data_IF_744468682130
#
_entry.id   IF_744468682130
#
_cell.length_a   1.000
_cell.length_b   1.000
_cell.length_c   1.000
_cell.angle_alpha   90.00
_cell.angle_beta   90.00
_cell.angle_gamma   90.00
#
_symmetry.space_group_name_H-M   'P 1'
#
loop_
_entity.id
_entity.type
_entity.pdbx_description
1 polymer ?
#
# COMPACT_ATOMS: atom_id res chain seq x y z
N UNK A 1 -5.44 -18.57 2.50
CA UNK A 1 -4.43 -18.74 0.78
C UNK A 1 -4.68 -17.38 0.95
N UNK A 2 -3.50 -17.07 0.58
CA UNK A 2 -3.09 -15.51 -0.16
C UNK A 2 -3.91 -16.08 -1.71
N UNK A 3 -4.83 -15.55 -2.14
CA UNK A 3 -4.87 -16.03 -3.85
C UNK A 3 -3.99 -15.40 -4.34
N UNK A 4 -3.07 -15.77 -4.67
CA UNK A 4 -2.08 -14.92 -6.11
C UNK A 4 -2.27 -14.60 -6.97
N UNK A 5 -2.84 -13.49 -7.57
CA UNK A 5 -3.44 -13.34 -8.67
C UNK A 5 -2.29 -13.42 -9.42
N UNK A 6 -2.19 -13.83 -10.33
CA UNK A 6 -1.44 -14.44 -11.43
C UNK A 6 -1.13 -12.74 -12.68
N UNK A 7 -0.22 -12.33 -12.76
CA UNK A 7 -0.53 -10.76 -13.84
C UNK A 7 0.80 -11.07 -14.60
N UNK A 8 0.39 -10.81 -16.02
CA UNK A 8 1.47 -11.13 -17.25
C UNK A 8 2.19 -10.32 -16.44
N UNK A 9 3.79 -10.45 -16.66
CA UNK A 9 4.74 -9.65 -16.32
C UNK A 9 5.42 -8.27 -16.81
N UNK A 10 4.92 -8.49 -18.49
CA UNK A 10 5.24 -7.76 -19.45
C UNK A 10 3.83 -6.45 -19.06
N UNK A 11 2.58 -6.82 -19.24
CA UNK A 11 1.92 -5.85 -18.88
C UNK A 11 1.34 -5.55 -17.22
N UNK A 12 1.98 -6.05 -16.23
CA UNK A 12 2.47 -5.28 -15.07
C UNK A 12 3.48 -4.51 -14.88
N UNK A 13 4.48 -4.48 -15.75
CA UNK A 13 5.73 -3.74 -16.46
C UNK A 13 5.37 -2.51 -16.86
N UNK A 14 4.55 -2.52 -17.97
CA UNK A 14 3.66 -1.14 -18.83
C UNK A 14 2.91 -0.37 -18.08
N UNK A 15 1.86 -1.15 -17.58
CA UNK A 15 0.69 -0.90 -16.38
C UNK A 15 1.51 0.24 -15.19
N UNK A 16 2.69 -0.42 -14.61
CA UNK A 16 3.36 0.24 -14.07
C UNK A 16 4.82 1.86 -13.95
N UNK A 17 4.38 1.65 -15.36
CA UNK A 17 5.09 2.45 -15.82
C UNK A 17 4.50 3.23 -16.09
N UNK A 18 2.64 3.51 -16.61
CA UNK A 18 2.07 4.38 -17.11
C UNK A 18 1.92 4.88 -15.41
N UNK A 19 1.57 4.29 -14.34
CA UNK A 19 1.25 4.53 -13.01
C UNK A 19 1.94 5.26 -12.64
N UNK A 20 3.26 5.56 -13.29
CA UNK A 20 4.11 7.02 -12.92
C UNK A 20 4.19 7.54 -13.36
N UNK A 21 3.31 7.87 -14.50
CA UNK A 21 3.29 8.96 -15.17
C UNK A 21 1.92 9.78 -14.48
N UNK A 22 0.84 8.81 -14.84
CA UNK A 22 -0.53 9.16 -15.42
C UNK A 22 -1.55 8.96 -14.00
N UNK A 23 -0.98 7.73 -12.82
CA UNK A 23 -1.37 7.62 -11.78
C UNK A 23 -2.43 9.05 -11.08
N UNK A 24 -3.39 8.39 -10.44
CA UNK A 24 -4.32 9.47 -9.81
C UNK A 24 -3.80 9.61 -8.64
N UNK A 25 -3.07 9.07 -8.35
CA UNK A 25 -2.44 9.07 -6.79
C UNK A 25 -1.13 8.73 -6.73
N UNK A 26 0.59 9.42 -6.56
CA UNK A 26 1.23 9.41 -6.27
C UNK A 26 2.19 9.78 -5.34
N UNK A 27 3.56 9.01 -4.87
CA UNK A 27 4.54 9.69 -3.79
C UNK A 27 4.49 8.92 -2.88
N UNK A 28 5.39 9.08 -2.06
CA UNK A 28 6.07 8.36 -0.86
C UNK A 28 5.16 7.97 0.09
N UNK A 29 5.07 7.06 0.74
CA UNK A 29 4.45 6.13 1.37
C UNK A 29 5.79 5.22 2.27
N UNK A 30 5.08 5.48 4.06
CA UNK A 30 5.69 4.08 4.78
C UNK A 30 4.99 2.83 4.85
N UNK A 31 5.55 2.15 4.42
CA UNK A 31 5.11 0.66 4.72
C UNK A 31 5.79 -0.21 5.64
N UNK A 32 5.19 -0.46 6.82
CA UNK A 32 5.16 -1.32 7.59
C UNK A 32 5.62 -3.14 7.19
N UNK A 33 6.66 -3.67 7.34
CA UNK A 33 7.15 -5.19 7.14
C UNK A 33 6.27 -6.27 8.13
N UNK A 34 6.17 -6.74 7.38
CA UNK A 34 5.37 -8.22 8.41
C UNK A 34 6.21 -8.85 9.49
N UNK A 35 7.56 -8.72 8.29
CA UNK A 35 8.80 -9.48 9.07
C UNK A 35 8.89 -9.31 10.51
N UNK A 36 10.29 -7.34 10.17
CA UNK A 36 10.67 -7.07 11.34
C UNK A 36 9.65 -6.06 11.72
N UNK A 37 8.55 -5.66 11.93
CA UNK A 37 7.86 -4.55 11.60
C UNK A 37 8.43 -3.12 11.71
N UNK A 38 9.05 -3.22 10.74
CA UNK A 38 9.73 -1.80 10.60
C UNK A 38 9.53 -0.95 9.46
N UNK A 39 9.15 0.30 9.47
CA UNK A 39 8.74 0.94 8.61
C UNK A 39 9.95 1.22 7.76
N UNK A 40 9.24 1.14 6.02
CA UNK A 40 10.21 1.37 4.94
C UNK A 40 9.42 2.26 4.04
N UNK A 41 10.21 3.92 3.74
CA UNK A 41 9.40 4.89 2.60
C UNK A 41 9.39 3.91 1.30
N UNK A 42 8.66 3.86 0.93
CA UNK A 42 9.11 3.36 -0.62
C UNK A 42 7.97 4.56 -1.55
N UNK A 43 8.10 4.55 -2.86
CA UNK A 43 7.31 5.64 -3.54
C UNK A 43 5.99 4.10 -4.19
N UNK A 44 4.94 4.90 -3.70
CA UNK A 44 3.77 4.10 -4.50
C UNK A 44 3.13 5.16 -5.55
N UNK A 45 2.02 4.46 -6.42
CA UNK A 45 1.55 4.97 -7.77
C UNK A 45 0.28 4.11 -7.86
N UNK A 46 -1.20 4.75 -7.90
CA UNK A 46 -1.81 4.22 -8.09
C UNK A 46 -2.43 4.41 -9.32
N UNK A 47 -2.76 3.34 -10.13
CA UNK A 47 -3.49 3.60 -11.41
C UNK A 47 -4.47 2.75 -11.62
N UNK A 48 -5.60 3.44 -11.94
CA UNK A 48 -7.15 2.36 -11.70
C UNK A 48 -7.25 2.00 -10.68
N UNK A 49 -7.68 0.34 -10.57
CA UNK A 49 -7.62 0.03 -9.44
C UNK A 49 -6.56 -0.98 -8.73
N UNK A 50 -5.12 -0.45 -9.42
CA UNK A 50 -3.83 -0.87 -9.19
C UNK A 50 -2.76 -0.17 -8.60
N UNK A 51 -2.69 -0.20 -7.33
CA UNK A 51 -1.33 0.28 -6.66
C UNK A 51 -0.01 -0.15 -7.02
N UNK A 52 1.06 0.04 -7.24
CA UNK A 52 2.19 -0.02 -7.12
C UNK A 52 3.31 0.35 -5.86
N UNK A 53 4.10 -0.30 -5.81
CA UNK A 53 4.77 0.02 -5.29
C UNK A 53 6.60 -0.16 -5.81
N UNK A 54 7.40 0.99 -5.62
CA UNK A 54 8.52 0.76 -6.42
C UNK A 54 9.68 1.23 -4.75
N UNK A 55 11.11 0.75 -5.44
CA UNK A 55 12.08 1.51 -4.22
C UNK A 55 11.88 2.69 -3.96
N UNK A 56 12.18 3.59 -5.05
CA UNK A 56 12.29 4.96 -4.88
C UNK A 56 10.98 5.33 -6.89
N UNK A 57 11.17 6.72 -6.67
CA UNK A 57 10.73 7.12 -7.25
C UNK A 57 11.35 6.92 -8.80
N UNK A 58 12.50 6.90 -8.94
CA UNK A 58 13.68 6.21 -10.19
C UNK A 58 13.56 5.21 -10.73
N UNK A 59 12.75 3.88 -9.77
CA UNK A 59 12.56 2.84 -10.21
C UNK A 59 11.83 2.10 -11.31
N UNK A 60 12.42 1.38 -12.42
CA UNK A 60 11.98 1.01 -13.59
C UNK A 60 10.78 -0.10 -13.13
N UNK A 61 11.17 -0.43 -12.53
CA UNK A 61 10.36 -2.08 -12.16
C UNK A 61 9.45 -2.07 -10.93
N UNK A 62 8.22 -2.27 -10.81
CA UNK A 62 7.40 -2.16 -9.56
C UNK A 62 8.43 -3.12 -8.56
N UNK A 63 8.10 -2.89 -7.15
CA UNK A 63 8.99 -4.15 -6.27
C UNK A 63 7.72 -5.07 -5.31
N UNK A 64 6.65 -4.10 -5.94
CA UNK A 64 5.42 -5.17 -5.60
C UNK A 64 3.93 -4.28 -6.03
N UNK A 65 2.90 -5.14 -6.08
CA UNK A 65 2.10 -4.74 -6.68
C UNK A 65 1.07 -5.26 -5.73
N UNK A 66 -0.39 -4.35 -5.50
CA UNK A 66 -1.90 -4.07 -4.46
C UNK A 66 -2.85 -4.48 -5.93
N UNK A 67 -4.11 -4.87 -6.07
CA UNK A 67 -5.43 -5.23 -6.18
C UNK A 67 -6.32 -4.67 -5.22
N UNK A 68 -6.61 -3.18 -5.52
CA UNK A 68 -7.41 -2.76 -4.53
C UNK A 68 -8.51 -3.29 -4.43
N UNK A 69 -8.99 -4.04 -5.54
CA UNK A 69 -9.99 -4.47 -5.51
C UNK A 69 -11.30 -4.89 -4.23
N UNK A 70 -12.05 -4.59 -3.94
CA UNK A 70 -12.51 -5.17 -2.81
C UNK A 70 -11.79 -4.89 -1.54
N UNK A 71 -10.63 -3.89 -1.31
CA UNK A 71 -10.20 -2.90 0.19
C UNK A 71 -10.47 -2.53 0.32
N UNK A 72 -10.48 -2.33 1.75
CA UNK A 72 -10.76 -1.07 2.72
C UNK A 72 -9.21 -0.25 3.05
N UNK A 73 -9.83 0.71 3.17
CA UNK A 73 -8.85 2.10 3.59
C UNK A 73 -9.21 2.63 5.01
N UNK A 74 -9.27 2.41 6.07
CA UNK A 74 -9.24 3.06 7.55
C UNK A 74 -7.97 3.90 8.04
N UNK A 75 -8.39 4.77 8.46
CA UNK A 75 -7.41 5.66 8.99
C UNK A 75 -7.29 5.15 10.53
N UNK A 76 -6.24 4.88 10.87
CA UNK A 76 -5.75 4.52 12.02
C UNK A 76 -4.89 5.57 13.14
N UNK A 77 -5.35 5.44 14.55
CA UNK A 77 -4.99 7.30 15.05
C UNK A 77 -3.70 6.75 15.07
N UNK A 78 -2.70 7.85 15.11
CA UNK A 78 -1.63 7.91 15.13
C UNK A 78 -1.12 7.20 16.93
N UNK A 79 -0.08 6.43 17.31
CA UNK A 79 -0.08 6.59 18.91
C UNK A 79 0.10 7.98 19.48
N UNK A 80 -0.30 8.39 20.41
CA UNK A 80 -0.08 10.01 21.11
C UNK A 80 1.15 9.14 21.26
N UNK A 81 2.72 9.50 20.82
CA UNK A 81 3.64 9.61 21.38
C UNK A 81 3.94 11.13 22.37
N UNK A 82 3.50 10.80 23.87
CA UNK A 82 3.93 12.41 24.75
C UNK A 82 5.39 11.60 24.77
N UNK A 83 6.30 13.14 24.66
CA UNK A 83 7.52 13.88 25.28
C UNK A 83 8.35 14.97 23.86
N UNK A 84 8.10 15.72 24.74
CA UNK A 84 9.57 16.91 24.26
C UNK A 84 10.15 16.57 22.78
N UNK A 85 9.58 17.21 21.52
CA UNK A 85 10.57 17.44 20.56
C UNK A 85 9.89 17.68 19.23
N UNK A 86 10.28 19.21 18.67
CA UNK A 86 9.61 19.65 17.69
C UNK A 86 9.31 18.92 16.55
N UNK A 87 7.93 19.15 15.71
CA UNK A 87 7.70 18.50 14.33
C UNK A 87 7.54 17.75 13.76
N UNK A 88 6.26 17.47 14.09
CA UNK A 88 5.52 16.15 13.18
C UNK A 88 4.13 16.41 12.77
N UNK A 89 3.90 17.48 12.34
CA UNK A 89 2.64 18.02 12.11
C UNK A 89 2.07 16.62 10.89
N UNK A 90 0.66 16.20 11.36
CA UNK A 90 0.32 15.31 10.46
C UNK A 90 0.55 14.34 9.68
N UNK A 91 1.13 13.11 9.94
CA UNK A 91 1.39 11.59 9.81
C UNK A 91 -0.01 10.97 9.64
N UNK A 92 -0.51 10.67 8.68
CA UNK A 92 -2.12 10.07 8.94
C UNK A 92 -1.15 8.57 8.89
N UNK A 93 -1.80 7.82 9.42
CA UNK A 93 -1.76 6.22 9.46
C UNK A 93 -2.89 5.65 8.41
N UNK A 94 -2.73 5.25 7.66
CA UNK A 94 -3.77 4.00 6.54
C UNK A 94 -3.65 2.78 6.58
N UNK A 95 -4.32 2.01 7.35
CA UNK A 95 -4.67 0.54 7.18
C UNK A 95 -5.39 0.35 5.87
N UNK A 96 -4.66 -1.15 4.91
CA UNK A 96 -5.07 -1.29 3.76
C UNK A 96 -5.48 -2.28 4.31
N UNK A 97 -6.88 -2.96 4.69
CA UNK A 97 -7.69 -4.20 4.47
C UNK A 97 -8.19 -5.31 3.04
N UNK A 98 -7.36 -6.10 3.00
CA UNK A 98 -7.98 -6.77 2.06
C UNK A 98 -9.39 -7.43 2.41
N UNK A 99 -10.41 -7.22 1.82
CA UNK A 99 -11.56 -7.94 2.27
C UNK A 99 -11.81 -9.54 1.29
N UNK A 100 -11.61 -10.10 1.63
CA UNK A 100 -11.76 -11.85 0.92
C UNK A 100 -13.48 -11.81 0.91
N UNK A 101 -13.82 -11.18 -0.31
CA UNK A 101 -15.47 -11.69 -0.82
C UNK A 101 -15.76 -13.01 -0.36
N UNK A 102 -16.54 -13.37 0.43
CA UNK A 102 -16.39 -14.91 1.15
C UNK A 102 -17.91 -15.35 0.46
N UNK A 103 -17.61 -15.98 -0.95
CA UNK A 103 -18.32 -17.07 -1.85
C UNK A 103 -17.29 -18.02 -1.78
N UNK A 104 -18.17 -19.13 -0.44
CA UNK A 104 -17.62 -20.43 -0.65
C UNK A 104 -16.80 -21.11 0.69
N UNK A 105 -17.64 -21.42 2.00
CA UNK A 105 -17.14 -22.44 2.69
C UNK A 105 -15.33 -22.11 3.50
N UNK A 106 -15.69 -22.62 5.29
CA UNK A 106 -15.46 -21.89 6.03
C UNK A 106 -13.95 -22.42 6.52
N UNK A 107 -13.47 -22.14 7.08
CA UNK A 107 -12.11 -22.99 8.06
C UNK A 107 -10.32 -21.79 7.60
N UNK A 108 -9.66 -21.02 8.35
CA UNK A 108 -8.14 -20.57 8.36
C UNK A 108 -8.44 -19.00 7.20
N UNK A 109 -9.52 -18.15 7.40
CA UNK A 109 -9.21 -16.88 7.06
C UNK A 109 -7.91 -15.98 7.75
N UNK A 110 -6.50 -16.71 7.29
CA UNK A 110 -6.04 -15.69 7.82
C UNK A 110 -6.00 -14.06 6.83
N UNK A 111 -6.43 -13.33 7.98
CA UNK A 111 -6.76 -11.75 7.37
C UNK A 111 -5.23 -10.97 6.76
N UNK A 112 -4.96 -11.09 5.79
CA UNK A 112 -3.75 -9.94 5.43
C UNK A 112 -4.45 -8.62 5.70
N UNK A 113 -3.31 -8.22 6.74
CA UNK A 113 -3.73 -6.70 7.05
C UNK A 113 -2.23 -5.74 6.48
N UNK A 114 -2.72 -4.71 5.63
CA UNK A 114 -1.09 -4.38 5.45
C UNK A 114 -1.04 -2.90 6.07
N UNK A 115 -0.25 -2.28 6.54
CA UNK A 115 -0.21 -1.46 7.45
C UNK A 115 0.49 0.13 6.92
N UNK A 116 -0.25 0.82 5.73
CA UNK A 116 0.51 1.96 5.24
C UNK A 116 0.30 3.41 6.26
N UNK A 117 1.59 4.63 6.30
CA UNK A 117 1.95 5.53 6.85
C UNK A 117 1.37 6.75 5.77
N UNK A 118 1.20 7.33 5.49
CA UNK A 118 1.39 8.66 4.78
C UNK A 118 1.12 9.68 5.43
N UNK A 119 2.24 11.24 4.80
CA UNK A 119 2.20 12.02 4.87
C UNK A 119 1.58 13.36 4.21
N UNK A 120 0.99 13.40 3.05
CA UNK A 120 0.09 13.80 2.63
C UNK A 120 -1.13 14.08 2.20
N UNK A 121 -1.71 15.48 2.41
CA UNK A 121 -3.68 15.17 1.89
C UNK A 121 -3.92 14.84 0.65
N UNK A 122 -3.04 14.99 -0.79
CA UNK A 122 -3.40 14.01 -1.67
C UNK A 122 -3.44 12.41 -1.85
N UNK A 123 -3.32 11.95 -0.84
CA UNK A 123 -3.42 10.12 -0.55
C UNK A 123 -4.66 9.98 -0.01
#
# INVERSE_FOLDING_TARGET
>A
MQKSVRYNEGHALYLSVVARKEGTKRGYLYKKTTENSRWHEKYFALYQNVLFYFENDQSTRPSGIYLLEGCTCERVPAPKVSTAGKETLDKQCLRLRETMVSGLLPENKGKVEKTLKGCSPSW
#
